data_IF_737720256274
#
_entry.id   IF_737720256274
#
_cell.length_a   1.000
_cell.length_b   1.000
_cell.length_c   1.000
_cell.angle_alpha   90.00
_cell.angle_beta   90.00
_cell.angle_gamma   90.00
#
_symmetry.space_group_name_H-M   'P 1'
#
loop_
_entity.id
_entity.type
_entity.pdbx_description
1 polymer ?
#
# COMPACT_ATOMS: atom_id res chain seq x y z
N UNK A 1 43.62 17.30 -25.34
CA UNK A 1 42.74 16.21 -25.70
C UNK A 1 41.70 16.77 -24.65
N UNK A 2 40.46 17.60 -25.18
CA UNK A 2 39.39 17.74 -24.43
C UNK A 2 38.38 16.90 -24.38
N UNK A 3 38.13 15.53 -23.67
CA UNK A 3 36.98 14.96 -23.46
C UNK A 3 35.48 15.79 -23.33
N UNK A 4 34.77 16.20 -24.62
CA UNK A 4 33.52 16.64 -24.44
C UNK A 4 32.50 15.74 -23.51
N UNK A 5 32.07 15.85 -22.79
CA UNK A 5 30.87 15.44 -21.80
C UNK A 5 29.47 15.22 -22.49
N UNK A 6 29.62 14.35 -23.20
CA UNK A 6 27.90 14.16 -24.05
C UNK A 6 26.95 14.27 -22.56
N UNK A 7 26.28 15.73 -22.77
CA UNK A 7 24.88 15.96 -22.29
C UNK A 7 24.21 14.68 -22.10
N UNK A 8 23.90 13.86 -20.96
CA UNK A 8 22.69 12.82 -21.26
C UNK A 8 21.69 13.69 -20.74
N UNK A 9 20.60 13.46 -22.02
CA UNK A 9 19.39 14.17 -22.40
C UNK A 9 18.39 13.29 -21.15
N UNK A 10 18.09 13.75 -20.20
CA UNK A 10 16.79 13.04 -19.12
C UNK A 10 16.29 12.91 -20.17
N UNK A 11 15.82 12.04 -20.31
CA UNK A 11 14.51 11.04 -20.88
C UNK A 11 13.44 11.30 -19.41
N UNK A 12 12.31 11.76 -20.68
CA UNK A 12 11.37 11.74 -19.16
C UNK A 12 10.39 10.82 -18.84
N UNK A 13 11.57 10.44 -17.80
CA UNK A 13 10.62 8.85 -17.63
C UNK A 13 9.00 8.81 -16.98
N UNK A 14 8.61 10.22 -16.77
CA UNK A 14 7.17 10.12 -16.31
C UNK A 14 5.92 9.33 -16.78
N UNK A 15 6.50 8.95 -18.25
CA UNK A 15 5.92 8.60 -18.93
C UNK A 15 5.74 6.78 -19.70
N UNK A 16 6.80 6.43 -18.83
CA UNK A 16 6.76 4.97 -19.24
C UNK A 16 6.15 3.69 -18.35
N UNK A 17 6.19 4.36 -16.36
CA UNK A 17 5.70 3.52 -15.73
C UNK A 17 4.56 3.51 -15.13
N UNK A 18 3.47 4.40 -16.44
CA UNK A 18 2.49 4.66 -16.17
C UNK A 18 1.48 3.81 -17.26
N UNK A 19 2.31 3.73 -18.32
CA UNK A 19 1.86 2.53 -19.68
C UNK A 19 1.62 1.32 -18.65
N UNK A 20 1.91 0.62 -18.17
CA UNK A 20 1.92 -1.19 -17.69
C UNK A 20 0.51 -1.63 -17.35
N UNK A 21 0.29 -0.31 -16.08
CA UNK A 21 -1.03 -0.77 -16.04
C UNK A 21 -2.50 -0.66 -16.82
N UNK A 22 -1.93 0.59 -17.90
CA UNK A 22 -2.91 0.90 -18.86
C UNK A 22 -3.11 -0.27 -20.01
N UNK A 23 -1.98 -1.13 -20.23
CA UNK A 23 -2.02 -2.56 -21.14
C UNK A 23 -2.52 -3.42 -20.07
N UNK A 24 -3.06 -3.02 -18.97
CA UNK A 24 -3.86 -4.44 -18.40
C UNK A 24 -5.76 -4.24 -18.45
N UNK A 25 -5.75 -2.91 -19.33
CA UNK A 25 -7.14 -2.69 -19.00
C UNK A 25 -7.95 -3.64 -19.73
N UNK A 26 -8.93 -4.21 -18.66
CA UNK A 26 -10.13 -5.62 -18.47
C UNK A 26 -9.33 -6.97 -19.02
N UNK A 27 -7.70 -6.84 -19.09
CA UNK A 27 -7.81 -8.38 -18.80
C UNK A 27 -8.02 -9.51 -17.53
N UNK A 28 -9.05 -10.37 -18.70
CA UNK A 28 -9.37 -10.97 -17.65
C UNK A 28 -8.92 -12.54 -18.24
N UNK A 29 -8.57 -13.69 -17.31
CA UNK A 29 -7.99 -14.75 -17.70
C UNK A 29 -8.96 -15.73 -16.89
N UNK A 30 -10.14 -16.52 -17.29
CA UNK A 30 -11.03 -17.47 -17.14
C UNK A 30 -9.85 -18.89 -17.60
N UNK A 31 -9.16 -19.39 -16.33
CA UNK A 31 -9.10 -20.73 -16.98
C UNK A 31 -10.16 -21.43 -17.33
N UNK A 32 -9.91 -22.93 -17.04
CA UNK A 32 -11.07 -24.17 -17.36
C UNK A 32 -11.97 -24.00 -16.07
N UNK A 33 -11.44 -23.19 -15.17
CA UNK A 33 -12.69 -22.51 -14.23
C UNK A 33 -13.74 -21.47 -14.65
N UNK A 34 -14.80 -21.96 -14.43
CA UNK A 34 -16.00 -20.95 -15.13
C UNK A 34 -16.21 -19.44 -14.09
N UNK A 35 -15.43 -19.30 -12.62
CA UNK A 35 -15.67 -18.66 -11.84
C UNK A 35 -14.20 -17.98 -11.50
N UNK A 36 -14.31 -16.38 -11.83
CA UNK A 36 -13.24 -15.79 -10.89
C UNK A 36 -13.26 -15.66 -9.45
N UNK A 37 -12.01 -15.72 -9.56
CA UNK A 37 -11.67 -16.24 -7.82
C UNK A 37 -11.24 -15.02 -7.51
N UNK A 38 -10.53 -14.11 -8.26
CA UNK A 38 -9.99 -12.94 -7.72
C UNK A 38 -10.40 -11.37 -8.60
N UNK A 39 -10.30 -10.70 -7.75
CA UNK A 39 -10.32 -9.44 -8.79
C UNK A 39 -9.56 -8.39 -7.96
N UNK A 40 -8.47 -7.94 -9.52
CA UNK A 40 -7.27 -7.19 -8.93
C UNK A 40 -7.30 -5.70 -9.53
N UNK A 41 -7.53 -4.57 -8.27
CA UNK A 41 -8.04 -3.53 -8.59
C UNK A 41 -6.23 -2.96 -7.88
N UNK A 42 -6.29 -1.70 -9.54
CA UNK A 42 -5.01 -0.58 -8.66
C UNK A 42 -6.07 -0.10 -8.49
N UNK A 43 -5.54 0.73 -7.39
CA UNK A 43 -5.72 1.83 -6.23
C UNK A 43 -5.17 3.49 -6.78
N UNK A 44 -5.69 4.41 -7.71
CA UNK A 44 -5.07 5.05 -8.14
C UNK A 44 -4.95 6.36 -7.45
N UNK A 45 -5.53 6.40 -6.05
CA UNK A 45 -5.46 7.90 -5.13
C UNK A 45 -4.93 7.40 -3.74
N UNK A 46 -3.79 6.94 -3.87
CA UNK A 46 -3.73 7.75 -2.26
C UNK A 46 -2.20 8.22 -1.85
N UNK A 47 -1.97 9.32 -1.32
CA UNK A 47 -1.17 10.29 -0.51
C UNK A 47 -0.24 9.24 0.92
N UNK A 48 0.55 9.23 0.84
CA UNK A 48 1.04 8.13 1.39
C UNK A 48 1.98 8.47 2.30
N UNK A 49 2.05 9.01 3.40
CA UNK A 49 3.21 9.78 4.74
C UNK A 49 3.42 8.31 5.76
N UNK A 50 4.79 8.20 5.89
CA UNK A 50 5.20 7.77 6.81
C UNK A 50 5.79 8.59 7.77
N UNK A 51 5.30 8.04 9.44
CA UNK A 51 5.35 8.88 10.30
C UNK A 51 5.83 8.19 11.52
N UNK A 52 7.05 9.04 11.67
CA UNK A 52 8.26 8.50 12.48
C UNK A 52 8.36 9.05 13.92
N UNK A 53 8.46 8.55 14.99
CA UNK A 53 8.77 8.74 16.33
C UNK A 53 7.39 8.18 17.53
N UNK A 54 8.12 8.25 18.53
CA UNK A 54 7.35 8.06 19.79
C UNK A 54 5.72 8.18 19.44
N UNK A 55 4.97 7.77 19.40
CA UNK A 55 3.67 8.19 19.28
C UNK A 55 2.78 7.73 20.45
N UNK A 56 3.12 7.23 21.56
CA UNK A 56 2.73 6.52 22.85
C UNK A 56 2.82 8.22 23.76
N UNK A 57 3.73 8.65 23.31
CA UNK A 57 3.38 10.23 23.98
C UNK A 57 2.53 10.92 23.73
N UNK A 58 1.99 11.64 24.84
CA UNK A 58 0.44 12.30 25.04
C UNK A 58 0.80 13.52 24.09
N UNK A 59 2.33 14.16 23.49
CA UNK A 59 1.75 15.12 22.81
C UNK A 59 1.97 14.80 21.26
N UNK A 60 2.10 13.72 20.87
CA UNK A 60 2.22 13.22 19.78
C UNK A 60 -0.04 12.99 19.57
N UNK A 61 -0.01 11.69 20.80
CA UNK A 61 -1.66 11.82 20.21
C UNK A 61 -2.11 13.30 20.09
N UNK A 62 -1.93 14.65 21.79
CA UNK A 62 -2.76 15.68 20.90
C UNK A 62 -2.73 16.41 19.80
N UNK A 63 -1.28 16.39 19.73
CA UNK A 63 -1.37 17.05 17.72
C UNK A 63 -2.02 16.40 17.13
N UNK A 64 -1.84 14.90 16.86
CA UNK A 64 -2.42 14.35 16.20
C UNK A 64 -3.78 14.56 15.82
N UNK A 65 -4.44 14.17 17.13
CA UNK A 65 -6.13 14.16 17.43
C UNK A 65 -6.63 15.54 16.81
N UNK A 66 -5.89 16.80 16.83
CA UNK A 66 -5.75 18.13 16.88
C UNK A 66 -5.87 18.59 15.31
N UNK A 67 -5.31 18.14 14.86
CA UNK A 67 -5.46 18.21 13.39
C UNK A 67 -6.14 17.49 12.24
N UNK A 68 -5.92 16.52 12.53
CA UNK A 68 -6.88 14.90 12.21
C UNK A 68 -8.17 14.54 12.64
N UNK A 69 -8.76 14.59 13.71
CA UNK A 69 -9.53 14.27 14.07
C UNK A 69 -9.70 12.84 14.64
N UNK A 70 -8.34 12.42 13.99
CA UNK A 70 -8.33 10.53 14.22
C UNK A 70 -7.53 10.29 15.62
N UNK A 71 -7.67 9.06 15.75
CA UNK A 71 -6.93 8.44 16.87
C UNK A 71 -6.17 7.66 16.32
N UNK A 72 -5.01 7.20 16.99
CA UNK A 72 -4.05 6.21 16.63
C UNK A 72 -4.39 5.01 16.88
N UNK A 73 -4.11 4.11 15.77
CA UNK A 73 -4.34 2.78 16.23
C UNK A 73 -3.05 2.26 17.18
N UNK A 74 -3.74 1.63 18.81
CA UNK A 74 -2.37 1.62 19.85
C UNK A 74 -2.16 -0.28 19.36
N UNK A 75 -2.62 -0.82 19.34
CA UNK A 75 -2.07 -2.07 18.42
C UNK A 75 -0.95 -2.28 17.54
N UNK A 76 -0.22 -2.37 17.80
CA UNK A 76 0.64 -3.55 16.95
C UNK A 76 0.19 -4.06 15.74
N UNK A 77 0.59 -4.00 14.32
CA UNK A 77 0.17 -5.10 13.60
C UNK A 77 -2.07 -4.87 13.47
N UNK A 78 -2.16 -3.51 14.18
CA UNK A 78 -3.59 -3.12 13.77
C UNK A 78 -3.31 -1.69 12.61
N UNK A 79 -4.80 -1.54 11.91
CA UNK A 79 -5.35 -0.04 11.30
C UNK A 79 -6.51 0.49 11.84
N UNK A 80 -6.73 1.89 11.52
CA UNK A 80 -7.67 2.45 11.79
C UNK A 80 -8.02 2.29 9.94
N UNK A 81 -9.74 2.13 10.09
CA UNK A 81 -10.10 2.79 8.68
C UNK A 81 -11.31 3.80 9.01
N UNK A 82 -10.80 5.13 8.56
CA UNK A 82 -11.69 5.88 8.11
C UNK A 82 -12.26 6.69 7.06
N UNK A 83 -12.97 7.30 7.08
CA UNK A 83 -13.53 8.06 6.04
C UNK A 83 -12.51 8.66 4.61
N UNK A 84 -11.63 9.00 5.46
CA UNK A 84 -10.49 9.96 5.19
C UNK A 84 -9.38 9.60 4.48
N UNK A 85 -8.85 8.79 5.30
CA UNK A 85 -7.58 7.84 5.92
C UNK A 85 -7.24 6.09 6.23
N UNK A 86 -7.20 5.49 5.90
CA UNK A 86 -6.21 4.15 6.33
C UNK A 86 -5.25 4.55 7.71
N UNK A 87 -5.10 4.48 9.03
CA UNK A 87 -4.04 4.43 9.34
C UNK A 87 -2.99 3.15 10.45
N UNK A 88 -2.45 2.89 9.60
CA UNK A 88 -1.46 1.70 9.85
C UNK A 88 -0.57 1.98 11.01
N UNK A 89 -0.61 0.93 12.05
CA UNK A 89 0.63 0.78 13.13
C UNK A 89 1.23 -0.37 12.76
N UNK A 90 2.69 0.02 12.26
CA UNK A 90 3.44 -1.03 11.30
C UNK A 90 4.44 -1.26 12.70
N UNK A 91 4.97 -0.58 13.55
CA UNK A 91 5.90 -0.56 14.37
C UNK A 91 6.01 0.07 15.72
N UNK A 92 6.73 0.38 16.81
CA UNK A 92 6.39 1.04 18.25
C UNK A 92 6.56 2.19 17.56
N UNK A 93 7.13 2.95 16.87
CA UNK A 93 7.65 4.21 16.18
C UNK A 93 7.26 4.62 15.07
N UNK A 94 5.94 3.57 14.23
CA UNK A 94 6.01 3.60 12.70
C UNK A 94 4.69 3.63 12.11
N UNK A 95 3.93 4.58 12.05
CA UNK A 95 2.70 4.53 11.48
C UNK A 95 2.50 4.65 9.70
N UNK A 96 1.79 4.37 9.40
CA UNK A 96 1.64 4.75 7.76
C UNK A 96 0.52 5.35 7.62
N UNK A 97 0.22 6.68 7.15
CA UNK A 97 -0.73 7.13 6.82
C UNK A 97 -1.43 7.63 5.41
N UNK A 98 -2.43 6.68 5.25
CA UNK A 98 -2.74 6.35 3.66
C UNK A 98 -4.08 7.17 3.48
N UNK A 99 -3.91 8.00 2.90
CA UNK A 99 -5.11 9.24 3.17
C UNK A 99 -5.96 8.72 1.56
N UNK A 100 -7.17 8.56 1.51
CA UNK A 100 -8.09 7.78 0.43
C UNK A 100 -8.91 9.47 -0.17
N UNK A 101 -7.94 10.15 -0.23
CA UNK A 101 -8.51 11.72 -0.95
C UNK A 101 -6.88 12.47 -1.54
N UNK A 102 -6.95 13.17 -2.09
CA UNK A 102 -5.90 14.23 -2.66
C UNK A 102 -5.68 15.45 -1.76
N UNK A 103 -6.66 15.14 -0.55
CA UNK A 103 -6.03 16.64 0.75
C UNK A 103 -4.79 16.16 0.65
N UNK A 104 -4.09 17.98 0.83
CA UNK A 104 -3.06 18.54 1.06
C UNK A 104 -2.96 17.84 3.27
N UNK A 105 -2.05 16.79 2.90
CA UNK A 105 -1.14 16.11 4.25
C UNK A 105 -0.15 16.27 4.33
N UNK A 106 0.55 16.65 5.47
CA UNK A 106 -0.46 16.67 6.93
C UNK A 106 -0.45 18.75 6.58
N UNK A 107 -0.84 19.26 7.54
CA UNK A 107 -1.45 20.53 7.68
C UNK A 107 0.19 21.35 8.05
N UNK A 108 0.58 22.69 7.21
CA UNK A 108 1.83 23.06 7.54
C UNK A 108 1.89 23.07 8.95
N UNK A 109 1.07 23.56 9.68
CA UNK A 109 0.88 23.68 11.27
C UNK A 109 1.35 22.43 12.21
N UNK A 110 1.24 20.96 11.63
CA UNK A 110 0.73 20.11 12.04
C UNK A 110 2.67 19.82 11.80
N UNK A 111 3.06 20.01 10.66
CA UNK A 111 4.65 19.33 9.96
C UNK A 111 5.56 20.32 10.96
N UNK A 112 5.21 21.10 11.36
CA UNK A 112 5.79 22.79 12.31
C UNK A 112 6.19 21.47 13.44
N UNK A 113 4.64 21.66 14.14
CA UNK A 113 5.12 21.37 15.71
C UNK A 113 5.74 19.72 15.92
N UNK A 114 5.57 18.79 15.21
CA UNK A 114 5.56 17.82 14.97
C UNK A 114 7.52 17.66 15.02
N UNK A 115 8.17 18.23 13.92
CA UNK A 115 9.13 18.45 13.70
C UNK A 115 9.92 19.22 15.11
N UNK A 116 9.57 20.23 15.81
CA UNK A 116 9.91 20.55 17.13
C UNK A 116 10.34 19.16 17.89
N UNK A 117 9.88 18.30 18.34
CA UNK A 117 9.42 17.26 18.99
C UNK A 117 10.12 16.20 18.31
N UNK A 118 10.98 15.84 17.67
CA UNK A 118 11.52 14.76 17.32
C UNK A 118 10.24 13.69 16.95
N UNK A 119 9.46 14.10 15.93
CA UNK A 119 8.98 13.51 14.87
C UNK A 119 9.48 14.07 13.60
N UNK A 120 8.93 12.63 12.59
CA UNK A 120 8.94 13.18 10.84
C UNK A 120 7.90 12.82 10.64
N UNK A 121 7.39 13.92 9.43
CA UNK A 121 5.96 13.03 8.50
C UNK A 121 6.66 12.97 7.40
N UNK A 122 6.90 11.85 6.77
CA UNK A 122 7.38 12.29 4.78
C UNK A 122 6.41 11.64 4.26
N UNK A 123 6.47 12.27 3.08
CA UNK A 123 5.72 12.14 1.86
C UNK A 123 6.25 10.98 0.87
N UNK A 124 6.01 9.76 1.08
CA UNK A 124 6.46 8.52 0.62
C UNK A 124 5.63 8.10 -0.94
N UNK A 125 4.36 9.13 -1.43
CA UNK A 125 3.35 8.58 -2.14
C UNK A 125 3.79 8.59 -3.70
N UNK A 126 4.75 8.80 -4.30
CA UNK A 126 5.60 8.10 -5.00
C UNK A 126 6.55 6.81 -4.96
N UNK A 127 7.11 5.84 -3.82
CA UNK A 127 7.96 5.31 -3.58
C UNK A 127 6.61 4.23 -3.77
N UNK A 128 5.27 3.67 -3.38
CA UNK A 128 4.49 2.96 -3.37
C UNK A 128 3.39 2.81 -4.33
N UNK A 129 3.26 1.63 -4.64
CA UNK A 129 1.76 1.63 -5.63
C UNK A 129 0.78 0.93 -4.66
N UNK A 130 -0.53 0.56 -4.52
CA UNK A 130 -1.63 0.09 -4.04
C UNK A 130 -2.14 -0.91 -5.02
N UNK A 131 -2.34 -2.05 -4.72
CA UNK A 131 -3.76 -2.97 -5.38
C UNK A 131 -4.29 -3.34 -3.98
N UNK A 132 -5.64 -3.30 -4.83
CA UNK A 132 -6.84 -4.48 -3.97
C UNK A 132 -6.72 -5.48 -4.35
N UNK A 133 -7.25 -6.65 -3.54
CA UNK A 133 -7.21 -7.51 -4.34
C UNK A 133 -8.54 -8.26 -3.34
N UNK A 134 -9.41 -8.76 -4.13
CA UNK A 134 -10.53 -9.15 -3.77
C UNK A 134 -11.46 -10.15 -4.34
N UNK A 135 -11.78 -11.49 -3.14
CA UNK A 135 -12.62 -12.65 -3.98
C UNK A 135 -12.06 -13.72 -3.11
N UNK A 136 -12.94 -15.00 -3.20
CA UNK A 136 -12.95 -15.73 -2.39
C UNK A 136 -11.72 -16.64 -1.94
N UNK A 137 -10.79 -16.36 -3.09
CA UNK A 137 -9.37 -17.01 -3.63
C UNK A 137 -8.57 -16.17 -3.21
N UNK A 138 -8.23 -15.18 -2.62
CA UNK A 138 -7.59 -14.60 -2.07
C UNK A 138 -6.71 -14.81 -1.14
N UNK A 139 -6.76 -15.79 -0.29
CA UNK A 139 -6.12 -15.58 0.79
C UNK A 139 -5.12 -16.89 0.29
N UNK A 140 -6.11 -18.34 -0.23
CA UNK A 140 -5.06 -18.83 -1.04
C UNK A 140 -4.32 -18.42 -1.60
N UNK A 141 -4.16 -17.64 -2.41
CA UNK A 141 -3.46 -16.85 -3.65
C UNK A 141 -2.08 -16.15 -2.79
N UNK A 142 -2.96 -15.42 -1.93
CA UNK A 142 -1.54 -14.82 -1.12
C UNK A 142 -0.45 -15.70 -0.30
N UNK A 143 -1.43 -17.06 0.20
CA UNK A 143 -0.51 -18.00 0.62
C UNK A 143 0.47 -18.37 -0.09
N UNK A 144 0.32 -18.46 -1.54
CA UNK A 144 1.58 -19.16 -2.10
C UNK A 144 3.02 -18.20 -1.74
N UNK A 145 2.76 -17.37 -1.98
CA UNK A 145 4.44 -16.62 -2.10
C UNK A 145 4.37 -15.71 -0.79
N UNK A 146 3.53 -15.43 0.60
CA UNK A 146 3.66 -14.56 1.54
C UNK A 146 3.41 -16.22 2.79
N UNK A 147 4.59 -15.71 3.97
CA UNK A 147 4.48 -16.53 4.95
C UNK A 147 3.78 -16.33 6.06
N UNK A 148 3.02 -15.47 5.72
CA UNK A 148 1.73 -14.83 6.74
C UNK A 148 0.57 -15.75 6.83
N UNK A 149 0.27 -16.05 7.93
CA UNK A 149 -0.97 -17.11 8.23
C UNK A 149 -2.34 -16.27 7.82
N UNK A 150 -2.51 -16.32 6.76
CA UNK A 150 -3.53 -16.11 6.48
C UNK A 150 -5.50 -16.49 6.54
N UNK A 151 -5.20 -17.70 7.63
CA UNK A 151 -6.26 -17.75 8.64
C UNK A 151 -7.36 -16.60 8.52
N UNK A 152 -8.58 -16.42 8.53
CA UNK A 152 -9.16 -15.47 8.99
C UNK A 152 -9.60 -15.27 10.92
N UNK A 153 -9.09 -16.06 11.60
CA UNK A 153 -8.84 -15.75 12.61
C UNK A 153 -7.38 -14.86 13.15
N UNK A 154 -6.42 -15.27 12.63
CA UNK A 154 -5.12 -14.40 12.55
C UNK A 154 -4.71 -13.43 11.71
N UNK A 155 -5.35 -13.64 10.40
CA UNK A 155 -5.77 -11.69 9.54
C UNK A 155 -6.63 -11.58 9.15
N UNK A 156 -7.55 -10.86 10.03
CA UNK A 156 -8.92 -10.25 10.04
C UNK A 156 -9.04 -9.26 9.49
N UNK A 157 -10.22 -8.79 9.70
CA UNK A 157 -10.46 -7.28 9.06
C UNK A 157 -10.16 -6.29 10.14
N UNK A 158 -8.95 -5.45 10.07
CA UNK A 158 -8.82 -4.10 10.43
C UNK A 158 -6.93 -4.86 11.31
N UNK A 159 -6.52 -5.85 10.64
CA UNK A 159 -4.78 -6.38 10.56
C UNK A 159 -3.83 -5.46 9.37
N UNK A 160 -3.14 -5.48 10.07
CA UNK A 160 -2.12 -5.18 8.90
C UNK A 160 -0.57 -5.66 8.79
N UNK A 161 0.59 -6.29 8.10
CA UNK A 161 1.55 -6.91 8.68
C UNK A 161 2.29 -6.67 7.55
N UNK A 162 3.90 -6.09 7.84
CA UNK A 162 4.72 -5.88 6.54
C UNK A 162 5.47 -7.25 6.50
N UNK A 163 5.47 -7.92 5.13
CA UNK A 163 5.93 -9.23 4.91
C UNK A 163 6.35 -9.04 3.67
N UNK A 164 6.83 -10.45 2.76
CA UNK A 164 7.22 -10.39 1.53
C UNK A 164 6.25 -11.06 0.81
N UNK A 165 5.83 -10.88 -0.79
CA UNK A 165 5.07 -11.66 -1.45
C UNK A 165 6.46 -12.13 -2.38
N UNK A 166 6.25 -13.41 -2.42
CA UNK A 166 7.42 -13.89 -3.34
C UNK A 166 8.76 -13.16 -3.22
N UNK A 167 9.35 -12.30 -3.75
CA UNK A 167 11.02 -11.31 -3.31
C UNK A 167 10.43 -10.13 -3.74
N UNK A 168 9.08 -9.47 -3.08
CA UNK A 168 8.64 -8.37 -2.40
C UNK A 168 8.61 -7.90 -1.85
N UNK A 169 8.89 -6.98 -0.89
CA UNK A 169 8.87 -6.61 0.22
C UNK A 169 6.98 -5.68 0.09
N UNK A 170 6.37 -6.32 1.33
CA UNK A 170 4.84 -5.44 1.24
C UNK A 170 4.53 -5.56 2.23
N UNK A 171 3.24 -4.41 2.40
CA UNK A 171 2.33 -4.14 3.38
C UNK A 171 1.40 -4.65 2.96
N UNK A 172 0.71 -5.47 3.77
CA UNK A 172 -1.20 -5.98 3.48
C UNK A 172 -1.67 -5.85 4.61
N UNK A 173 -2.99 -5.87 4.50
CA UNK A 173 -3.95 -4.93 5.03
C UNK A 173 -5.40 -5.70 4.73
N UNK A 174 -5.89 -6.16 5.91
CA UNK A 174 -7.19 -6.74 5.97
C UNK A 174 -8.62 -5.88 5.98
N UNK A 175 -9.09 -5.19 4.57
CA UNK A 175 -10.12 -4.43 4.92
C UNK A 175 -11.46 -5.02 5.15
N UNK A 176 -11.66 -6.45 4.53
CA UNK A 176 -13.54 -7.35 4.87
C UNK A 176 -12.63 -8.57 4.98
N UNK A 177 -13.26 -9.59 5.48
CA UNK A 177 -13.04 -10.70 4.99
C UNK A 177 -12.18 -11.26 3.76
N UNK A 178 -12.22 -11.45 2.71
CA UNK A 178 -11.74 -11.42 1.22
C UNK A 178 -11.57 -10.06 0.39
N UNK A 179 -11.07 -9.24 1.50
CA UNK A 179 -10.97 -7.93 1.03
C UNK A 179 -9.21 -7.78 1.46
N UNK A 180 -8.03 -7.54 0.93
CA UNK A 180 -6.68 -7.36 0.93
C UNK A 180 -6.32 -5.90 0.63
N UNK A 181 -5.63 -4.70 1.16
CA UNK A 181 -4.68 -3.87 0.46
C UNK A 181 -3.30 -4.40 0.36
N UNK A 182 -2.86 -4.22 -0.97
CA UNK A 182 -1.50 -4.71 -1.15
C UNK A 182 -0.41 -3.02 -1.30
N UNK A 183 0.38 -2.88 -0.39
CA UNK A 183 1.27 -1.99 -1.13
C UNK A 183 2.99 -1.86 -0.85
N UNK A 184 3.33 -2.05 -1.94
CA UNK A 184 4.60 -2.49 -2.43
C UNK A 184 4.98 -1.27 -3.50
N UNK A 185 6.89 -1.55 -3.10
CA UNK A 185 7.86 -0.01 -4.36
C UNK A 185 7.02 -0.24 -5.61
N UNK A 186 7.53 0.79 -6.22
CA UNK A 186 6.81 1.06 -7.22
C UNK A 186 7.36 0.25 -8.74
N UNK A 187 9.00 0.24 -8.24
CA UNK A 187 9.79 -0.48 -9.26
C UNK A 187 9.49 -2.04 -9.34
N UNK A 188 8.65 -2.62 -8.14
CA UNK A 188 8.53 -3.81 -8.20
C UNK A 188 6.74 -4.19 -8.66
N UNK A 189 6.09 -2.98 -9.94
CA UNK A 189 5.04 -3.58 -10.11
C UNK A 189 4.54 -4.57 -11.24
N UNK A 190 5.59 -4.51 -11.97
CA UNK A 190 5.35 -5.69 -13.00
C UNK A 190 5.39 -6.82 -12.62
N UNK A 191 6.81 -6.97 -11.48
CA UNK A 191 7.08 -8.52 -10.99
C UNK A 191 5.76 -8.53 -10.08
N UNK A 192 4.95 -7.78 -9.26
CA UNK A 192 4.13 -8.27 -8.47
C UNK A 192 2.80 -8.48 -8.96
N UNK A 193 2.71 -7.93 -10.41
CA UNK A 193 1.57 -7.88 -11.19
C UNK A 193 1.54 -9.48 -12.09
N UNK A 194 2.86 -9.88 -12.68
CA UNK A 194 3.24 -11.26 -12.94
C UNK A 194 2.84 -12.37 -12.12
N UNK A 195 3.62 -12.17 -10.95
CA UNK A 195 3.64 -13.12 -9.70
C UNK A 195 1.57 -13.19 -9.24
N UNK A 196 0.88 -12.39 -9.15
CA UNK A 196 -0.56 -12.49 -9.35
C UNK A 196 -1.07 -13.05 -9.98
N UNK A 197 -1.02 -12.93 -11.35
CA UNK A 197 -1.57 -13.78 -13.01
C UNK A 197 -1.43 -15.18 -12.57
N UNK A 198 0.37 -15.53 -12.42
CA UNK A 198 0.56 -16.59 -12.39
C UNK A 198 0.14 -17.52 -11.43
N UNK A 199 0.05 -17.09 -10.24
CA UNK A 199 -0.41 -17.69 -8.90
C UNK A 199 -1.97 -17.72 -9.07
N UNK A 200 -2.79 -16.75 -9.44
CA UNK A 200 -4.29 -16.63 -9.44
C UNK A 200 -5.07 -17.79 -10.69
N UNK A 201 -3.97 -18.49 -11.87
CA UNK A 201 -4.24 -19.06 -12.72
C UNK A 201 -5.09 -20.08 -12.74
N UNK A 202 -5.21 -21.17 -11.82
CA UNK A 202 -6.02 -21.96 -11.41
C UNK A 202 -7.24 -21.59 -10.97
N UNK A 203 -7.26 -20.25 -10.42
CA UNK A 203 -8.01 -19.87 -9.82
C UNK A 203 -9.28 -18.47 -10.65
N UNK A 204 -8.81 -18.22 -11.75
CA UNK A 204 -9.69 -17.18 -12.51
C UNK A 204 -8.96 -15.59 -12.13
N UNK A 205 -8.92 -14.98 -12.47
CA UNK A 205 -8.73 -13.62 -12.02
C UNK A 205 -9.16 -12.54 -13.04
N UNK A 206 -9.58 -11.48 -12.40
CA UNK A 206 -9.55 -10.04 -13.81
C UNK A 206 -9.18 -8.84 -12.89
N UNK A 207 -8.16 -8.51 -13.76
CA UNK A 207 -7.76 -6.79 -13.65
C UNK A 207 -9.04 -5.98 -13.88
N UNK A 208 -9.33 -4.86 -12.80
CA UNK A 208 -9.73 -3.70 -13.12
C UNK A 208 -9.05 -2.42 -13.00
N UNK A 209 -9.07 -1.82 -13.89
CA UNK A 209 -8.21 -0.67 -14.05
C UNK A 209 -9.00 1.10 -13.99
#
# INVERSE_FOLDING_TARGET
MVIKLTQFKYVNLKNKSFNFFSSLKNEQMLSEVTKIGINIKKEDIFTIFNIRGNYNKKLFKDIFQKHLKHKIPTQLGSFLDDKEAYILNLGPDVLLYVSKSNKVFPPRSMAAQLKKNTFSITDVSYQFKILSLQGSEVRWVLSKGCPLNFDIKNFHKGKCFQSILGNCNVTIFCTADDHFLLIFITSFSDYIVNWLKESSYNHGYKFIV
#
